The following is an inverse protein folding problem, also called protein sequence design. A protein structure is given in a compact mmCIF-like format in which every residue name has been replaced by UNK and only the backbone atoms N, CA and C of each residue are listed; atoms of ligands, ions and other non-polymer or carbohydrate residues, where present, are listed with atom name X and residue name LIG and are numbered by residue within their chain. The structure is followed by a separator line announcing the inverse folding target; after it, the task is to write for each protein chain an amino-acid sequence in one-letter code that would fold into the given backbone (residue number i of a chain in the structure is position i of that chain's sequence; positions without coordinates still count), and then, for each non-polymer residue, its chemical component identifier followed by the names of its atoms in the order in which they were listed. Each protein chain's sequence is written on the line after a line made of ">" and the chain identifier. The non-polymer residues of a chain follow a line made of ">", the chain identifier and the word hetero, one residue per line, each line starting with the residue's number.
data_IF_466766486322
#
_entry.id   IF_466766486322
#
_cell.length_a   1.000
_cell.length_b   1.000
_cell.length_c   1.000
_cell.angle_alpha   90.00
_cell.angle_beta   90.00
_cell.angle_gamma   90.00
#
_symmetry.space_group_name_H-M   'P 1'
#
loop_
_entity.id
_entity.type
_entity.pdbx_description
1 polymer ?
#
# COMPACT_ATOMS: atom_id res chain seq x y z
N UNK A 1 -42.19 4.26 3.88
CA UNK A 1 -41.09 4.21 2.34
C UNK A 1 -39.86 3.18 2.99
N UNK A 2 -40.11 2.16 2.28
CA UNK A 2 -39.00 1.32 2.16
C UNK A 2 -38.36 1.78 0.83
N UNK A 3 -36.65 2.30 1.07
CA UNK A 3 -36.18 2.74 -0.20
C UNK A 3 -35.44 1.22 -0.36
N UNK A 4 -35.59 0.19 -1.60
CA UNK A 4 -34.93 -0.35 -1.90
C UNK A 4 -33.76 0.30 -2.68
N UNK A 5 -32.29 -0.65 -2.26
CA UNK A 5 -30.99 -0.35 -2.76
C UNK A 5 -31.10 0.02 -4.14
N UNK A 6 -31.29 0.34 -5.38
CA UNK A 6 -30.54 0.39 -6.62
C UNK A 6 -29.16 -0.63 -6.62
N UNK A 7 -29.64 -1.58 -7.73
CA UNK A 7 -28.58 -2.22 -7.61
C UNK A 7 -27.50 -1.46 -7.64
N UNK A 8 -26.62 -0.86 -8.40
CA UNK A 8 -25.16 0.39 -8.01
C UNK A 8 -25.18 0.57 -6.25
N UNK A 9 -26.09 0.99 -5.42
CA UNK A 9 -26.47 0.36 -4.17
C UNK A 9 -25.68 -0.60 -3.51
N UNK A 10 -26.31 -1.78 -3.64
CA UNK A 10 -26.00 -3.16 -3.31
C UNK A 10 -24.59 -3.20 -3.57
N UNK A 11 -24.00 -3.05 -4.50
CA UNK A 11 -22.63 -2.87 -5.01
C UNK A 11 -21.41 -2.19 -4.42
N UNK A 12 -21.94 -0.86 -3.98
CA UNK A 12 -21.17 -0.27 -3.22
C UNK A 12 -21.22 -0.47 -1.29
N UNK A 13 -22.06 -1.33 -1.06
CA UNK A 13 -22.42 -1.37 0.16
C UNK A 13 -21.52 -2.79 0.30
N UNK A 14 -21.30 -3.51 -1.01
CA UNK A 14 -20.52 -4.33 -0.72
C UNK A 14 -19.34 -4.57 -0.69
N UNK A 15 -18.76 -3.31 -1.70
CA UNK A 15 -17.37 -3.15 -1.75
C UNK A 15 -17.16 -2.24 -0.09
N UNK A 16 -17.44 -1.53 0.23
CA UNK A 16 -17.75 -0.79 1.84
C UNK A 16 -17.16 -2.02 2.97
N UNK A 17 -17.74 -2.64 3.13
CA UNK A 17 -18.30 -3.44 4.04
C UNK A 17 -16.35 -4.85 3.54
N UNK A 18 -16.32 -5.03 2.65
CA UNK A 18 -14.85 -5.47 1.76
C UNK A 18 -13.46 -4.76 2.75
N UNK A 19 -13.60 -3.39 2.23
CA UNK A 19 -12.73 -2.41 2.55
C UNK A 19 -12.85 -1.81 3.97
N UNK A 20 -13.63 -2.18 4.67
CA UNK A 20 -13.57 -2.64 6.07
C UNK A 20 -13.19 -3.20 6.80
N UNK A 21 -12.96 -5.07 6.50
CA UNK A 21 -12.36 -6.36 7.08
C UNK A 21 -11.45 -5.91 6.28
N UNK A 22 -10.63 -5.64 5.04
CA UNK A 22 -9.29 -5.12 4.63
C UNK A 22 -8.30 -4.43 5.89
N UNK A 23 -8.91 -3.19 6.22
CA UNK A 23 -8.41 -1.65 7.58
C UNK A 23 -8.14 -2.95 8.89
N UNK A 24 -9.75 -3.57 8.96
CA UNK A 24 -9.46 -4.23 10.32
C UNK A 24 -8.66 -5.30 10.16
N UNK A 25 -7.96 -5.98 9.25
CA UNK A 25 -7.04 -6.71 9.06
C UNK A 25 -5.35 -5.91 9.25
N UNK A 26 -5.42 -4.35 8.59
CA UNK A 26 -4.06 -3.85 9.22
C UNK A 26 -3.81 -3.70 10.59
N UNK A 27 -5.53 -2.72 11.10
CA UNK A 27 -5.12 -2.67 11.96
C UNK A 27 -4.84 -3.95 13.25
N UNK A 28 -5.01 -5.09 12.68
CA UNK A 28 -4.81 -6.66 13.47
C UNK A 28 -2.77 -6.86 13.55
N UNK A 29 -2.08 -5.96 12.73
CA UNK A 29 -1.01 -6.15 12.33
C UNK A 29 -0.80 -7.00 10.99
N UNK A 30 -1.84 -7.58 10.51
CA UNK A 30 -1.67 -8.22 9.07
C UNK A 30 -1.27 -7.54 7.78
N UNK A 31 -0.18 -6.95 7.86
CA UNK A 31 -0.04 -5.92 6.87
C UNK A 31 0.36 -6.91 5.79
N UNK A 32 0.36 -6.49 4.40
CA UNK A 32 1.00 -7.23 3.24
C UNK A 32 2.23 -6.51 3.26
N UNK A 33 3.37 -6.28 3.46
CA UNK A 33 4.59 -5.87 3.15
C UNK A 33 5.21 -6.08 1.57
N UNK A 34 5.01 -4.87 1.22
CA UNK A 34 5.87 -4.71 -0.06
C UNK A 34 6.91 -3.60 -0.42
N UNK A 35 8.04 -3.68 -0.69
CA UNK A 35 9.09 -2.36 -0.51
C UNK A 35 8.60 -2.25 -2.12
N UNK A 36 9.40 -0.60 -2.17
CA UNK A 36 9.03 0.16 -3.10
C UNK A 36 10.68 0.79 -2.92
N UNK A 37 11.21 0.62 -4.40
CA UNK A 37 12.52 1.71 -4.04
C UNK A 37 12.35 2.84 -4.93
N UNK A 38 12.91 4.00 -4.93
CA UNK A 38 12.92 5.20 -5.03
C UNK A 38 13.68 5.38 -6.20
N UNK A 39 13.05 6.19 -7.52
CA UNK A 39 13.62 6.41 -8.78
C UNK A 39 15.30 6.70 -8.56
N UNK A 40 15.25 7.55 -7.51
CA UNK A 40 16.13 8.69 -7.56
C UNK A 40 17.70 7.49 -6.69
N UNK A 41 16.88 6.73 -5.87
CA UNK A 41 18.16 5.54 -5.13
C UNK A 41 18.55 4.78 -6.72
N UNK A 42 17.72 4.33 -7.42
CA UNK A 42 17.79 3.53 -8.66
C UNK A 42 18.87 4.24 -9.51
N UNK A 43 18.47 5.94 -9.58
CA UNK A 43 19.62 6.62 -10.74
C UNK A 43 20.61 6.19 -10.19
N UNK A 44 21.26 7.13 -8.79
CA UNK A 44 22.25 7.34 -8.07
C UNK A 44 22.91 5.92 -8.35
N UNK A 45 22.63 4.59 -8.04
CA UNK A 45 23.03 3.66 -8.07
C UNK A 45 24.08 2.92 -9.07
N UNK A 46 23.39 3.57 -10.02
CA UNK A 46 23.83 3.53 -11.51
C UNK A 46 25.34 4.39 -11.64
N UNK A 47 25.35 5.92 -11.56
CA UNK A 47 26.18 7.29 -11.66
C UNK A 47 27.29 6.99 -10.48
N UNK A 48 26.55 6.17 -9.42
CA UNK A 48 27.82 6.38 -8.19
C UNK A 48 28.12 5.33 -7.26
N UNK A 49 28.54 4.23 -8.29
CA UNK A 49 29.07 2.97 -7.85
C UNK A 49 30.15 3.33 -7.08
N UNK A 50 30.65 2.93 -6.14
CA UNK A 50 29.63 1.97 -5.00
C UNK A 50 29.15 2.69 -3.89
N UNK A 51 28.86 4.11 -3.56
CA UNK A 51 28.25 4.69 -3.02
C UNK A 51 26.44 4.85 -2.92
N UNK A 52 26.06 4.76 -4.25
CA UNK A 52 24.89 5.05 -4.75
C UNK A 52 24.14 3.44 -4.44
N UNK A 53 24.66 2.48 -4.04
CA UNK A 53 24.16 0.80 -3.71
C UNK A 53 23.23 1.08 -2.37
N UNK A 54 24.67 1.35 -1.54
CA UNK A 54 24.15 1.77 -0.08
C UNK A 54 22.92 2.76 0.08
N UNK A 55 23.12 4.00 -0.70
CA UNK A 55 22.21 4.39 -0.50
C UNK A 55 20.39 4.26 -1.35
N UNK A 56 20.70 3.48 -2.39
CA UNK A 56 19.37 2.72 -2.40
C UNK A 56 18.73 1.37 -1.43
N UNK A 57 19.86 0.92 -0.76
CA UNK A 57 19.36 0.15 0.37
C UNK A 57 18.73 0.90 1.51
N UNK A 58 19.45 2.42 1.70
CA UNK A 58 18.63 2.74 2.69
C UNK A 58 17.31 3.45 2.19
N UNK A 59 17.27 3.90 0.66
CA UNK A 59 15.99 4.72 0.23
C UNK A 59 14.92 3.38 -0.11
N UNK A 60 15.16 2.11 0.57
CA UNK A 60 14.21 1.41 0.63
C UNK A 60 12.94 1.67 1.39
N UNK A 61 11.52 1.81 1.00
CA UNK A 61 10.38 1.66 2.62
C UNK A 61 9.69 0.44 2.08
N UNK A 62 9.14 0.42 3.49
CA UNK A 62 8.63 -0.89 3.30
C UNK A 62 7.11 -0.30 3.58
N UNK A 63 6.04 -0.80 2.70
CA UNK A 63 4.57 0.11 2.69
C UNK A 63 4.05 -0.93 2.41
N UNK A 64 2.51 -1.02 3.69
CA UNK A 64 1.83 -1.91 3.05
C UNK A 64 0.74 -1.91 1.75
N UNK A 65 0.94 -2.64 1.52
CA UNK A 65 -0.27 -2.56 0.29
C UNK A 65 -1.55 -2.32 0.22
N UNK A 66 -2.21 -2.38 1.34
CA UNK A 66 -3.83 -2.78 1.60
C UNK A 66 -3.62 -0.88 2.50
N UNK A 67 -2.91 -0.67 3.42
CA UNK A 67 -3.39 0.95 4.09
C UNK A 67 -2.34 1.93 3.53
N UNK A 68 -1.12 1.50 3.02
CA UNK A 68 -0.36 2.57 2.21
C UNK A 68 0.66 3.49 3.50
N UNK A 69 0.33 2.58 5.15
CA UNK A 69 1.33 2.94 6.24
C UNK A 69 2.84 2.36 5.39
N UNK A 70 3.76 3.39 5.93
CA UNK A 70 5.04 2.73 6.22
C UNK A 70 5.90 2.78 7.39
N UNK A 71 5.57 1.24 7.77
CA UNK A 71 6.39 0.47 8.44
C UNK A 71 7.89 0.75 8.94
#
# INVERSE_FOLDING_TARGET
>A
MKVQPTPGQAEAQVGAQYQQQLLARCARGDHDRKRKYGACGIITAVLLFPIGLICLFTDSEERCVRCGQKM
#
